data_IF_311980103355
#
_entry.id   IF_311980103355
#
_cell.length_a   1.000
_cell.length_b   1.000
_cell.length_c   1.000
_cell.angle_alpha   90.00
_cell.angle_beta   90.00
_cell.angle_gamma   90.00
#
_symmetry.space_group_name_H-M   'P 1'
#
loop_
_entity.id
_entity.type
_entity.pdbx_description
1 polymer ?
#
# COMPACT_ATOMS: atom_id res chain seq x y z
N UNK A 1 13.84 -14.13 26.78
CA UNK A 1 12.85 -15.40 26.39
C UNK A 1 12.84 -15.55 24.99
N UNK A 2 13.04 -16.73 24.63
CA UNK A 2 12.86 -17.26 23.23
C UNK A 2 11.38 -17.23 23.26
N UNK A 3 10.72 -16.37 22.33
CA UNK A 3 9.41 -16.52 22.13
C UNK A 3 9.13 -17.98 21.37
N UNK A 4 8.36 -19.06 22.00
CA UNK A 4 7.57 -20.08 21.09
C UNK A 4 7.22 -19.48 19.82
N UNK A 5 7.63 -20.32 18.55
CA UNK A 5 6.84 -20.19 17.56
C UNK A 5 5.26 -19.97 17.30
N UNK A 6 4.71 -18.83 16.85
CA UNK A 6 3.29 -18.64 16.98
C UNK A 6 2.62 -19.56 16.25
N UNK A 7 2.14 -20.41 16.45
CA UNK A 7 1.06 -21.14 15.35
C UNK A 7 0.08 -20.40 15.02
N UNK A 8 -0.53 -20.75 13.47
CA UNK A 8 -1.59 -20.37 12.95
C UNK A 8 -2.71 -20.75 12.37
N UNK A 9 -3.49 -20.75 12.33
CA UNK A 9 -4.39 -21.50 11.78
C UNK A 9 -4.45 -21.41 10.39
N UNK A 10 -4.47 -22.72 9.73
CA UNK A 10 -4.27 -22.59 7.89
C UNK A 10 -5.49 -23.01 7.47
N UNK A 11 -6.13 -22.81 6.18
CA UNK A 11 -7.20 -23.16 5.80
C UNK A 11 -6.76 -23.79 4.47
N UNK A 12 -7.52 -24.68 4.05
CA UNK A 12 -7.18 -25.54 2.33
C UNK A 12 -8.23 -24.91 1.56
N UNK A 13 -7.01 -24.41 0.40
CA UNK A 13 -8.20 -23.70 -0.98
C UNK A 13 -7.61 -24.46 -2.24
N UNK A 14 -8.59 -24.50 -2.62
CA UNK A 14 -8.53 -24.42 -4.58
C UNK A 14 -7.61 -23.18 -5.21
N UNK A 15 -6.54 -22.90 -5.78
CA UNK A 15 -6.22 -22.24 -6.63
C UNK A 15 -5.41 -22.52 -7.43
N UNK A 16 -5.20 -21.67 -8.63
CA UNK A 16 -3.88 -21.74 -9.88
C UNK A 16 -2.67 -21.84 -9.44
N UNK A 17 -1.96 -23.07 -9.76
CA UNK A 17 -0.46 -22.99 -9.00
C UNK A 17 0.41 -21.98 -10.11
N UNK A 18 1.30 -21.38 -9.17
CA UNK A 18 2.19 -20.07 -9.55
C UNK A 18 3.06 -20.51 -10.50
N UNK A 19 3.33 -22.11 -11.03
CA UNK A 19 3.89 -22.86 -12.12
C UNK A 19 3.35 -22.40 -13.50
N UNK A 20 1.93 -23.12 -13.03
CA UNK A 20 1.12 -23.51 -14.34
C UNK A 20 -0.42 -23.00 -13.83
N UNK A 21 -0.33 -21.90 -14.65
CA UNK A 21 -1.90 -21.10 -14.21
C UNK A 21 -2.91 -21.70 -14.71
N UNK A 22 -3.21 -23.22 -15.81
CA UNK A 22 -3.74 -23.34 -16.36
C UNK A 22 -4.31 -25.17 -15.09
N UNK A 23 -3.21 -25.30 -13.81
CA UNK A 23 -3.91 -26.22 -12.70
C UNK A 23 -4.30 -25.45 -12.13
N UNK A 24 -5.42 -26.36 -11.44
CA UNK A 24 -5.65 -26.15 -9.50
C UNK A 24 -5.27 -27.23 -8.87
N UNK A 25 -4.10 -26.48 -7.99
CA UNK A 25 -3.45 -27.05 -7.04
C UNK A 25 -3.96 -26.59 -5.57
N UNK A 26 -3.92 -27.88 -4.52
CA UNK A 26 -4.06 -27.13 -3.42
C UNK A 26 -3.27 -26.15 -2.75
N UNK A 27 -3.66 -25.14 -1.79
CA UNK A 27 -2.86 -24.43 -1.05
C UNK A 27 -3.40 -24.01 -0.03
N UNK A 28 -2.48 -23.49 0.81
CA UNK A 28 -2.90 -23.17 1.98
C UNK A 28 -2.46 -21.32 2.14
N UNK A 29 -4.03 -21.23 2.93
CA UNK A 29 -3.98 -19.50 3.51
C UNK A 29 -4.44 -19.53 5.16
N UNK A 30 -3.44 -18.32 5.59
CA UNK A 30 -4.07 -17.73 6.54
C UNK A 30 -5.55 -17.79 6.92
N UNK A 31 -5.90 -18.42 7.98
CA UNK A 31 -7.41 -18.25 7.86
C UNK A 31 -7.87 -17.92 9.80
N UNK A 32 -9.32 -17.38 10.15
CA UNK A 32 -9.47 -17.19 11.75
C UNK A 32 -9.44 -18.59 12.39
N UNK A 33 -9.14 -18.48 13.68
CA UNK A 33 -9.24 -19.99 14.43
C UNK A 33 -11.31 -20.19 14.61
N UNK A 34 -11.70 -19.63 14.21
CA UNK A 34 -13.64 -20.07 14.15
C UNK A 34 -13.68 -21.02 12.54
N UNK A 35 -12.60 -21.11 11.79
CA UNK A 35 -13.24 -21.66 10.59
C UNK A 35 -13.28 -23.31 10.96
N UNK A 36 -14.17 -24.10 10.43
CA UNK A 36 -14.85 -25.88 10.68
C UNK A 36 -13.07 -26.34 10.27
N UNK A 37 -12.77 -26.06 9.04
CA UNK A 37 -11.39 -26.64 8.30
C UNK A 37 -10.26 -26.06 8.58
N UNK A 38 -10.23 -25.25 9.82
CA UNK A 38 -8.68 -24.74 10.15
C UNK A 38 -7.77 -25.70 10.66
N UNK A 39 -6.55 -25.72 10.07
CA UNK A 39 -5.81 -26.88 10.75
C UNK A 39 -4.22 -25.83 11.54
N UNK A 40 -3.99 -26.22 12.41
CA UNK A 40 -3.20 -25.91 13.11
C UNK A 40 -1.82 -25.90 13.06
N UNK A 41 -1.17 -24.98 11.93
CA UNK A 41 0.17 -25.23 11.85
C UNK A 41 1.17 -23.95 11.84
N UNK A 42 2.50 -24.33 11.67
CA UNK A 42 3.75 -22.88 12.23
C UNK A 42 3.97 -22.78 10.37
N UNK A 43 4.29 -21.31 10.18
CA UNK A 43 5.19 -20.81 9.43
C UNK A 43 6.15 -21.40 8.85
N UNK A 44 6.78 -22.17 9.47
CA UNK A 44 7.89 -23.03 9.23
C UNK A 44 7.73 -24.91 8.44
N UNK A 45 6.67 -25.14 8.66
CA UNK A 45 6.03 -26.18 8.32
C UNK A 45 5.04 -26.11 6.94
N UNK A 46 5.19 -24.93 6.33
CA UNK A 46 4.29 -24.42 5.43
C UNK A 46 5.57 -24.48 4.01
N UNK A 47 5.19 -25.17 3.20
CA UNK A 47 5.87 -25.44 2.42
C UNK A 47 5.43 -24.07 0.92
N UNK A 48 6.44 -23.59 0.25
CA UNK A 48 6.31 -22.61 -0.40
C UNK A 48 5.43 -22.51 -1.35
N UNK A 49 5.73 -23.50 -2.52
CA UNK A 49 4.81 -23.99 -3.34
C UNK A 49 3.10 -24.16 -3.15
N UNK A 50 2.54 -23.87 -1.94
CA UNK A 50 1.65 -24.32 -1.61
C UNK A 50 1.05 -23.06 -0.27
N UNK A 51 1.84 -22.47 -0.49
CA UNK A 51 1.12 -21.01 0.08
C UNK A 51 0.39 -20.69 -0.65
N UNK A 52 -0.29 -19.74 -0.17
CA UNK A 52 -1.35 -18.90 -1.29
C UNK A 52 -1.42 -17.43 -0.10
N UNK A 53 -0.80 -16.80 -0.74
CA UNK A 53 -1.10 -14.99 -0.13
C UNK A 53 -2.31 -14.56 -0.09
N UNK A 54 -3.03 -14.00 1.46
CA UNK A 54 -4.23 -13.37 1.10
C UNK A 54 -4.26 -12.23 0.25
N UNK A 55 -5.49 -12.06 -0.38
CA UNK A 55 -5.47 -10.55 -0.99
C UNK A 55 -5.27 -9.22 -0.46
N UNK A 56 -4.83 -7.93 -0.93
CA UNK A 56 -4.74 -7.31 -0.30
C UNK A 56 -6.28 -6.55 -0.50
N UNK A 57 -6.44 -5.57 0.31
CA UNK A 57 -7.80 -4.85 0.82
C UNK A 57 -7.54 -3.62 0.68
N UNK A 58 -8.68 -2.96 0.56
CA UNK A 58 -8.22 -1.31 0.58
C UNK A 58 -8.03 -0.99 2.34
N UNK A 59 -8.81 -1.90 3.26
CA UNK A 59 -8.47 -1.85 4.78
C UNK A 59 -7.03 -1.87 5.26
N UNK A 60 -6.08 -2.50 4.41
CA UNK A 60 -4.51 -2.34 4.65
C UNK A 60 -3.85 -1.78 4.40
N UNK A 61 -4.65 -0.84 3.30
CA UNK A 61 -4.02 0.46 3.34
C UNK A 61 -4.16 1.53 4.24
N UNK A 62 -5.66 1.26 4.46
CA UNK A 62 -6.25 2.82 5.34
C UNK A 62 -5.20 2.19 6.72
N UNK A 63 -5.01 1.18 6.99
CA UNK A 63 -4.25 0.86 8.30
C UNK A 63 -2.59 0.87 8.45
N UNK A 64 -1.98 0.90 7.23
CA UNK A 64 -0.75 1.17 6.72
C UNK A 64 -1.08 3.03 6.79
N UNK A 65 -1.60 3.57 6.34
CA UNK A 65 -1.58 5.19 6.08
C UNK A 65 -1.52 5.65 7.66
N UNK A 66 -2.54 4.96 8.35
CA UNK A 66 -2.51 5.48 9.91
C UNK A 66 -1.60 5.18 10.60
N UNK A 67 -0.95 4.05 10.72
CA UNK A 67 0.60 3.72 11.01
C UNK A 67 1.88 4.44 10.67
N UNK A 68 1.49 5.39 9.24
CA UNK A 68 2.21 5.78 8.84
C UNK A 68 2.71 7.53 9.43
N UNK A 69 3.69 7.66 10.37
CA UNK A 69 3.99 8.62 11.03
C UNK A 69 4.38 9.92 9.86
N UNK A 70 3.65 11.15 9.71
CA UNK A 70 4.01 12.37 8.86
C UNK A 70 5.56 12.42 8.85
N UNK A 71 6.28 12.60 7.91
CA UNK A 71 7.95 12.83 7.68
C UNK A 71 7.73 14.16 7.36
N UNK A 72 7.03 14.97 7.26
CA UNK A 72 7.61 16.22 6.71
C UNK A 72 6.46 17.37 7.50
N UNK A 73 7.86 18.33 8.10
CA UNK A 73 7.31 19.16 8.90
C UNK A 73 6.61 20.90 8.39
N UNK A 74 5.56 21.26 9.43
CA UNK A 74 5.37 22.40 8.71
C UNK A 74 6.48 23.48 8.63
N UNK A 75 7.13 23.41 9.48
CA UNK A 75 8.30 24.20 9.14
C UNK A 75 9.43 24.72 8.10
N UNK A 76 9.79 22.60 8.01
CA UNK A 76 10.44 22.35 6.78
C UNK A 76 9.64 23.11 4.87
N UNK A 77 8.72 23.01 5.23
CA UNK A 77 7.53 23.18 3.93
C UNK A 77 7.71 25.11 3.65
N UNK A 78 7.53 25.92 4.90
CA UNK A 78 7.77 27.30 4.84
C UNK A 78 9.33 27.34 4.36
N UNK A 79 9.90 26.81 4.68
CA UNK A 79 11.34 27.24 4.31
C UNK A 79 11.81 27.11 2.75
N UNK A 80 11.01 25.57 2.30
CA UNK A 80 11.26 25.16 1.04
C UNK A 80 9.98 26.29 0.25
N UNK A 81 8.77 26.90 0.34
CA UNK A 81 8.42 27.76 -0.25
C UNK A 81 8.80 29.20 -0.46
N UNK A 82 9.71 29.71 0.94
CA UNK A 82 10.61 30.68 0.57
C UNK A 82 11.95 30.50 0.21
N UNK A 83 12.33 29.35 -0.12
CA UNK A 83 13.44 29.23 -1.58
C UNK A 83 13.13 29.20 -2.79
N UNK A 84 11.56 28.79 -2.52
CA UNK A 84 10.98 29.04 -4.13
C UNK A 84 10.39 29.93 -4.37
N UNK A 85 9.98 30.74 -3.57
CA UNK A 85 9.94 32.39 -3.80
C UNK A 85 11.19 33.27 -4.20
N UNK A 86 11.87 32.72 -3.24
CA UNK A 86 13.52 33.90 -3.79
C UNK A 86 14.61 32.84 -5.01
N UNK A 87 14.61 32.04 -5.17
CA UNK A 87 15.26 31.48 -6.02
C UNK A 87 14.47 29.91 -7.01
N UNK A 88 13.29 30.09 -7.13
CA UNK A 88 12.88 29.37 -8.08
C UNK A 88 12.82 29.85 -9.63
N UNK A 89 11.86 29.40 -10.72
CA UNK A 89 12.43 29.38 -11.86
C UNK A 89 12.17 30.90 -12.18
N UNK A 90 12.60 31.68 -11.69
CA UNK A 90 12.34 33.09 -12.53
C UNK A 90 13.29 33.28 -13.65
N UNK A 91 13.62 32.44 -14.59
CA UNK A 91 14.43 32.32 -15.84
C UNK A 91 13.09 32.24 -16.86
N UNK A 92 11.71 31.58 -16.60
CA UNK A 92 10.92 31.36 -17.51
C UNK A 92 9.78 32.10 -17.50
N UNK A 93 9.48 33.00 -16.66
CA UNK A 93 7.73 33.55 -16.88
C UNK A 93 8.36 34.85 -17.17
N UNK A 94 9.71 35.77 -17.23
CA UNK A 94 9.31 36.88 -17.80
C UNK A 94 9.91 36.77 -19.67
N UNK A 95 8.55 36.27 -20.25
CA UNK A 95 8.25 36.26 -21.46
C UNK A 95 6.86 36.99 -21.63
N UNK A 96 7.22 38.23 -21.84
CA UNK A 96 5.21 38.63 -22.01
C UNK A 96 4.12 38.31 -23.11
N UNK A 97 4.68 37.49 -23.61
CA UNK A 97 3.85 36.43 -24.35
C UNK A 97 3.61 34.83 -24.21
N UNK A 98 3.98 34.48 -23.36
CA UNK A 98 3.18 32.93 -23.14
C UNK A 98 2.20 32.71 -22.14
N UNK A 99 0.69 32.95 -22.37
CA UNK A 99 -0.46 32.99 -21.82
C UNK A 99 -0.52 30.83 -21.82
N UNK A 100 0.42 29.95 -20.73
CA UNK A 100 -0.07 28.99 -20.77
C UNK A 100 -1.58 29.27 -19.78
N UNK A 101 -2.51 29.33 -20.77
CA UNK A 101 -3.73 28.81 -20.68
C UNK A 101 -3.55 27.12 -20.70
N UNK A 102 -4.05 26.10 -20.08
CA UNK A 102 -4.16 24.88 -20.56
C UNK A 102 -5.25 24.79 -20.81
N UNK A 103 -5.69 24.53 -22.28
CA UNK A 103 -6.71 24.61 -22.51
C UNK A 103 -7.72 23.05 -21.95
N UNK A 104 -8.07 22.73 -21.11
CA UNK A 104 -8.87 21.47 -20.77
C UNK A 104 -8.82 21.22 -19.43
N UNK A 105 -8.30 22.07 -18.49
CA UNK A 105 -8.60 21.32 -17.15
C UNK A 105 -9.62 21.95 -15.93
N UNK A 106 -10.38 21.66 -15.95
CA UNK A 106 -11.76 21.95 -14.72
C UNK A 106 -11.49 22.01 -13.30
N UNK A 107 -11.03 22.45 -13.06
CA UNK A 107 -10.99 22.75 -11.50
C UNK A 107 -11.67 21.77 -10.73
N UNK A 108 -10.91 20.87 -10.01
CA UNK A 108 -11.49 20.02 -8.98
C UNK A 108 -10.80 20.33 -7.87
N UNK A 109 -10.08 21.14 -6.50
CA UNK A 109 -9.68 21.16 -5.74
C UNK A 109 -10.87 22.03 -4.81
N UNK A 110 -11.71 21.33 -4.28
CA UNK A 110 -12.54 21.94 -3.58
C UNK A 110 -11.89 21.32 -2.12
N UNK A 111 -12.35 22.34 -0.87
CA UNK A 111 -11.85 21.93 -0.13
C UNK A 111 -11.73 20.35 0.72
N UNK A 112 -10.87 19.86 1.45
CA UNK A 112 -11.37 18.65 2.23
C UNK A 112 -10.87 19.53 3.89
N UNK A 113 -11.77 20.31 4.45
CA UNK A 113 -11.94 20.76 5.54
C UNK A 113 -12.69 20.06 5.88
N UNK A 114 -12.59 19.43 6.81
CA UNK A 114 -13.08 18.33 7.55
C UNK A 114 -12.00 17.05 9.07
#
# INVERSE_FOLDING_TARGET
MPTAPVSRPQLQVQAPSRKDPSKVTPHLTPCSPGDSEATEMTWMQVQSDQLLEPALTVYDFLRAVKTGRPTVNEKDLAEHEKFTQDFGQASFLFSPSILIVCPGFPRVVEAIEG
#
